data_IF_148196812354
#
_entry.id   IF_148196812354
#
_cell.length_a   1.000
_cell.length_b   1.000
_cell.length_c   1.000
_cell.angle_alpha   90.00
_cell.angle_beta   90.00
_cell.angle_gamma   90.00
#
_symmetry.space_group_name_H-M   'P 1'
#
loop_
_entity.id
_entity.type
_entity.pdbx_description
1 polymer ?
#
# COMPACT_ATOMS: atom_id res chain seq x y z
N UNK A 1 8.21 13.47 -15.22
CA UNK A 1 7.02 13.43 -14.63
C UNK A 1 5.92 13.14 -15.24
N UNK A 2 5.41 11.76 -14.91
CA UNK A 2 4.47 11.52 -16.51
C UNK A 2 2.98 12.20 -15.94
N UNK A 3 2.82 12.30 -14.99
CA UNK A 3 1.38 13.13 -14.98
C UNK A 3 1.36 14.58 -15.18
N UNK A 4 0.32 15.08 -15.49
CA UNK A 4 -0.44 16.41 -15.89
C UNK A 4 -1.73 17.25 -15.81
N UNK A 5 -1.74 18.26 -15.76
CA UNK A 5 -2.68 19.08 -15.58
C UNK A 5 -3.86 19.32 -16.12
N UNK A 6 -3.49 19.07 -17.59
CA UNK A 6 -4.16 19.01 -18.94
C UNK A 6 -4.41 18.06 -19.71
N UNK A 7 -5.35 17.71 -20.21
CA UNK A 7 -5.96 16.44 -20.98
C UNK A 7 -4.77 16.67 -22.32
N UNK A 8 -4.44 17.82 -22.81
CA UNK A 8 -3.48 17.38 -23.57
C UNK A 8 -1.70 16.85 -23.19
N UNK A 9 -1.59 16.80 -22.31
CA UNK A 9 -0.34 16.39 -21.39
C UNK A 9 0.59 17.37 -21.92
N UNK A 10 0.54 18.62 -21.83
CA UNK A 10 1.51 19.15 -22.37
C UNK A 10 2.12 20.18 -20.51
N UNK A 11 1.26 20.38 -19.85
CA UNK A 11 1.78 20.83 -18.18
C UNK A 11 1.80 19.88 -17.23
N UNK A 12 3.03 19.70 -17.10
CA UNK A 12 3.48 18.51 -15.82
C UNK A 12 2.79 19.16 -14.41
N UNK A 13 2.16 17.83 -14.04
CA UNK A 13 1.34 17.91 -12.47
C UNK A 13 2.47 19.01 -11.49
N UNK A 14 2.18 19.85 -11.46
CA UNK A 14 2.99 20.82 -9.97
C UNK A 14 2.02 20.64 -8.52
N UNK A 15 1.34 20.53 -8.27
CA UNK A 15 0.32 19.98 -7.36
C UNK A 15 -0.69 19.56 -7.60
N UNK A 16 -1.38 18.21 -5.71
CA UNK A 16 -2.46 17.52 -6.13
C UNK A 16 -3.09 18.04 -5.23
N UNK A 17 -4.62 18.93 -5.78
CA UNK A 17 -5.39 19.57 -4.99
C UNK A 17 -6.31 18.55 -4.30
N UNK A 18 -6.32 18.05 -3.03
CA UNK A 18 -6.97 17.27 -2.06
C UNK A 18 -7.75 17.77 -0.82
N UNK A 19 -8.77 17.87 -1.09
CA UNK A 19 -9.55 17.68 0.08
C UNK A 19 -9.74 17.04 1.48
N UNK A 20 -9.12 17.05 2.82
CA UNK A 20 -9.26 15.73 3.62
C UNK A 20 -10.65 15.99 3.78
N UNK A 21 -11.36 14.80 4.13
CA UNK A 21 -12.43 14.41 4.70
C UNK A 21 -12.23 13.59 5.80
N UNK A 22 -11.38 12.77 5.80
CA UNK A 22 -11.19 12.11 7.33
C UNK A 22 -9.82 11.92 7.58
N UNK A 23 -9.36 11.33 8.81
CA UNK A 23 -7.86 10.98 8.79
C UNK A 23 -7.19 10.17 8.21
N UNK A 24 -8.05 9.13 7.05
CA UNK A 24 -7.29 8.30 6.13
C UNK A 24 -7.98 8.97 4.63
N UNK A 25 -9.22 9.41 4.70
CA UNK A 25 -9.93 9.50 3.20
C UNK A 25 -9.76 11.16 2.79
N UNK A 26 -9.44 11.36 1.63
CA UNK A 26 -9.41 12.75 0.65
C UNK A 26 -10.58 12.64 -0.36
N UNK A 27 -10.30 13.75 -1.11
CA UNK A 27 -10.98 13.98 -2.15
C UNK A 27 -10.84 15.06 -3.52
N UNK A 28 -9.91 14.39 -4.52
CA UNK A 28 -9.07 14.75 -5.48
C UNK A 28 -9.82 16.13 -6.26
N UNK A 29 -10.04 17.12 -5.51
CA UNK A 29 -10.29 18.22 -6.54
C UNK A 29 -10.31 18.85 -7.89
N UNK A 30 -9.23 18.60 -8.25
CA UNK A 30 -9.68 19.17 -10.10
C UNK A 30 -8.72 17.44 -10.84
N UNK A 31 -9.11 17.11 -11.93
CA UNK A 31 -8.76 16.01 -12.51
C UNK A 31 -7.00 15.97 -13.17
N UNK A 32 -6.30 15.11 -12.71
CA UNK A 32 -5.25 15.04 -13.37
C UNK A 32 -5.10 13.71 -14.07
N UNK A 33 -4.00 13.87 -15.55
CA UNK A 33 -3.74 12.84 -16.49
C UNK A 33 -2.44 12.04 -16.35
N UNK A 34 -2.26 11.12 -16.68
CA UNK A 34 -1.60 10.27 -16.53
C UNK A 34 -1.44 10.07 -18.09
N UNK A 35 0.12 9.91 -18.65
CA UNK A 35 0.55 9.46 -19.87
C UNK A 35 1.73 8.38 -19.85
N UNK A 36 1.47 7.40 -19.72
CA UNK A 36 2.39 6.38 -20.23
C UNK A 36 3.65 6.60 -20.85
N UNK A 37 5.08 6.38 -20.19
CA UNK A 37 5.93 6.55 -21.35
C UNK A 37 6.20 5.71 -22.42
N UNK A 38 5.83 5.85 -23.22
CA UNK A 38 6.08 5.05 -24.75
C UNK A 38 4.84 4.81 -25.52
N UNK A 39 3.61 5.58 -24.94
CA UNK A 39 1.96 5.00 -25.50
C UNK A 39 1.62 6.64 -25.33
N UNK A 40 0.64 6.70 -26.70
CA UNK A 40 0.19 7.87 -27.13
C UNK A 40 -1.05 7.95 -26.20
N UNK A 41 -1.78 7.43 -25.29
CA UNK A 41 -2.65 6.98 -24.63
C UNK A 41 -2.59 8.19 -23.28
N UNK A 42 -3.24 8.67 -23.02
CA UNK A 42 -3.71 9.88 -21.87
C UNK A 42 -4.74 9.04 -21.10
N UNK A 43 -4.45 8.73 -19.30
CA UNK A 43 -5.78 8.00 -18.97
C UNK A 43 -5.92 9.70 -18.22
N UNK A 44 -7.50 9.77 -18.02
CA UNK A 44 -8.51 10.68 -17.16
C UNK A 44 -8.17 10.17 -15.31
N UNK A 45 -7.58 10.56 -14.75
CA UNK A 45 -8.44 10.51 -12.97
C UNK A 45 -9.27 11.75 -12.89
N UNK A 46 -10.32 11.38 -12.96
CA UNK A 46 -11.44 12.54 -12.71
C UNK A 46 -11.34 12.90 -11.28
N UNK A 47 -11.84 14.50 -11.06
CA UNK A 47 -12.33 14.65 -10.13
C UNK A 47 -13.23 14.36 -8.82
N UNK A 48 -12.58 14.51 -7.49
CA UNK A 48 -14.49 13.55 -7.05
C UNK A 48 -15.94 15.28 -6.78
N UNK A 49 -16.73 14.86 -6.27
CA UNK A 49 -17.71 15.80 -6.33
C UNK A 49 -17.73 15.73 -4.59
N UNK A 50 -17.14 16.88 -4.44
CA UNK A 50 -16.95 17.67 -3.48
C UNK A 50 -18.12 18.29 -3.04
N UNK A 51 -18.99 18.03 -3.29
CA UNK A 51 -20.62 18.36 -2.66
C UNK A 51 -21.51 17.17 -2.27
N UNK A 52 -20.91 16.04 -2.29
CA UNK A 52 -20.94 14.52 -2.28
C UNK A 52 -20.02 14.24 -0.31
N UNK A 53 -20.48 13.58 0.19
CA UNK A 53 -19.58 12.66 1.22
C UNK A 53 -18.59 11.96 0.96
N UNK A 54 -17.86 11.17 1.44
CA UNK A 54 -16.81 10.94 1.50
C UNK A 54 -16.68 8.86 0.64
N UNK A 55 -18.37 8.46 0.95
CA UNK A 55 -18.36 6.83 0.97
C UNK A 55 -18.11 6.91 -0.63
N UNK A 56 -17.60 6.16 -1.14
CA UNK A 56 -17.53 5.90 -3.10
C UNK A 56 -17.18 6.72 -3.39
N UNK A 57 -16.58 8.35 -3.01
CA UNK A 57 -16.27 9.59 -3.62
C UNK A 57 -14.90 9.72 -2.87
N UNK A 58 -14.16 8.86 -2.64
CA UNK A 58 -13.00 9.60 -1.99
C UNK A 58 -11.73 8.37 -2.12
N UNK A 59 -10.67 8.64 -1.95
CA UNK A 59 -9.43 7.99 -2.33
C UNK A 59 -8.71 8.13 -0.51
N UNK A 60 -8.02 6.61 -0.35
CA UNK A 60 -7.08 6.66 0.66
C UNK A 60 -5.94 7.18 0.56
N UNK A 61 -5.53 7.34 -0.72
CA UNK A 61 -3.99 7.46 -1.59
C UNK A 61 -3.02 6.59 -1.38
N UNK A 62 -3.88 4.94 -1.42
CA UNK A 62 -3.22 3.39 -1.65
C UNK A 62 -2.46 3.75 0.21
N UNK A 63 -3.36 3.56 1.37
CA UNK A 63 -2.86 3.61 2.36
C UNK A 63 -1.87 3.03 2.81
N UNK A 64 -0.43 3.32 3.10
CA UNK A 64 0.40 2.42 3.09
C UNK A 64 0.54 2.02 4.60
N UNK A 65 0.67 0.51 5.03
CA UNK A 65 0.62 0.17 6.09
C UNK A 65 1.44 0.68 7.32
N UNK A 66 0.74 0.87 8.94
CA UNK A 66 1.53 1.99 9.59
C UNK A 66 2.87 1.47 9.89
N UNK A 67 3.28 -0.05 9.95
CA UNK A 67 4.72 -0.53 9.99
C UNK A 67 5.60 -0.24 8.67
N UNK A 68 5.04 0.18 7.68
CA UNK A 68 5.80 0.82 6.29
C UNK A 68 5.85 2.82 6.58
N UNK A 69 5.92 3.21 7.45
CA UNK A 69 5.94 4.55 7.27
C UNK A 69 6.95 4.97 7.32
N UNK A 70 8.41 4.25 8.26
CA UNK A 70 9.25 4.51 8.23
C UNK A 70 10.53 4.65 7.20
N UNK A 71 9.36 3.62 6.12
CA UNK A 71 10.21 3.21 4.83
C UNK A 71 9.57 3.75 3.71
N UNK A 72 8.22 4.21 4.16
CA UNK A 72 7.12 5.30 2.32
C UNK A 72 6.93 6.25 3.53
N UNK A 73 6.98 7.54 2.75
CA UNK A 73 6.12 8.57 3.59
C UNK A 73 4.93 8.85 3.05
N UNK A 74 3.79 9.41 3.73
CA UNK A 74 2.92 8.83 3.84
C UNK A 74 2.23 10.03 2.63
N UNK A 75 2.59 10.50 2.02
CA UNK A 75 2.51 11.61 1.08
C UNK A 75 3.80 11.95 0.19
N UNK A 76 3.11 11.97 -1.15
CA UNK A 76 4.27 12.42 -1.75
C UNK A 76 4.32 11.47 -3.50
N UNK A 77 5.55 11.50 -4.14
CA UNK A 77 5.39 10.30 -5.27
C UNK A 77 4.30 9.63 -5.90
N UNK A 78 4.45 8.87 -4.63
CA UNK A 78 3.09 7.70 -4.73
C UNK A 78 1.65 8.35 -4.92
N UNK A 79 1.03 9.30 -4.44
CA UNK A 79 -0.24 10.22 -4.87
C UNK A 79 -0.91 10.02 -5.99
N UNK A 80 -0.13 10.59 -6.68
CA UNK A 80 -0.80 10.49 -7.88
C UNK A 80 -0.62 9.50 -8.77
N UNK A 81 0.03 8.72 -8.63
CA UNK A 81 -0.38 6.76 -9.19
C UNK A 81 -1.17 6.48 -7.97
N UNK A 82 -1.45 6.44 -6.85
CA UNK A 82 -2.57 5.67 -6.33
C UNK A 82 -3.65 6.28 -6.39
N UNK A 83 -4.21 7.46 -6.91
CA UNK A 83 -5.42 7.88 -7.06
C UNK A 83 -5.99 6.85 -8.77
N UNK A 84 -4.94 7.06 -9.66
CA UNK A 84 -4.87 6.15 -10.70
C UNK A 84 -5.69 5.19 -10.23
N UNK A 85 -4.64 4.20 -9.60
CA UNK A 85 -5.14 2.62 -9.33
C UNK A 85 -6.04 2.59 -8.33
N UNK A 86 -6.82 3.60 -7.92
CA UNK A 86 -7.88 3.64 -7.06
C UNK A 86 -9.45 3.74 -7.53
N UNK A 87 -9.18 4.90 -8.91
CA UNK A 87 -10.25 5.07 -9.90
C UNK A 87 -10.26 3.19 -10.87
N UNK A 88 -9.33 2.69 -11.25
CA UNK A 88 -8.87 2.09 -11.90
C UNK A 88 -9.60 0.88 -11.23
N UNK A 89 -9.37 0.83 -10.18
CA UNK A 89 -9.95 -0.04 -9.10
C UNK A 89 -11.71 -0.34 -9.42
N UNK A 90 -11.77 1.10 -9.44
CA UNK A 90 -13.08 1.20 -9.45
C UNK A 90 -14.21 0.69 -10.44
N UNK A 91 -13.19 1.32 -11.64
CA UNK A 91 -13.52 0.80 -13.04
C UNK A 91 -13.79 -0.85 -13.05
N UNK A 92 -12.73 -1.80 -12.30
CA UNK A 92 -12.99 -3.06 -12.43
C UNK A 92 -14.54 -3.46 -11.64
N UNK A 93 -14.70 -2.81 -10.84
CA UNK A 93 -15.98 -3.27 -10.37
C UNK A 93 -17.57 -3.52 -11.63
N UNK A 94 -17.37 -2.82 -12.29
CA UNK A 94 -18.47 -3.13 -12.85
C UNK A 94 -18.10 -4.42 -13.90
N UNK A 95 -16.84 -4.90 -13.69
CA UNK A 95 -16.88 -6.44 -14.61
C UNK A 95 -17.06 -7.33 -14.44
N UNK A 96 -17.80 -8.45 -15.20
CA UNK A 96 -17.49 -10.00 -14.51
C UNK A 96 -16.19 -10.39 -13.66
N UNK A 97 -16.28 -11.31 -12.83
CA UNK A 97 -15.21 -11.76 -11.97
C UNK A 97 -14.16 -12.27 -12.73
N UNK A 98 -14.27 -12.82 -13.35
CA UNK A 98 -12.72 -13.08 -14.31
C UNK A 98 -12.20 -12.36 -15.00
N UNK A 99 -12.87 -11.15 -15.98
CA UNK A 99 -12.57 -10.18 -16.71
C UNK A 99 -11.75 -9.28 -15.55
N UNK A 100 -12.28 -8.82 -14.31
CA UNK A 100 -11.99 -7.86 -13.49
C UNK A 100 -10.95 -7.90 -13.10
N UNK A 101 -10.66 -9.48 -12.67
CA UNK A 101 -9.14 -10.28 -12.07
C UNK A 101 -7.87 -9.89 -13.73
N UNK A 102 -8.58 -10.27 -14.76
CA UNK A 102 -7.68 -10.36 -15.76
C UNK A 102 -7.28 -8.71 -15.88
N UNK A 103 -7.73 -7.06 -16.08
CA UNK A 103 -7.89 -5.96 -15.73
C UNK A 103 -7.14 -5.35 -14.33
N UNK A 104 -7.57 -6.03 -13.57
CA UNK A 104 -6.88 -6.04 -12.26
C UNK A 104 -5.55 -5.98 -12.51
N UNK A 105 -4.60 -7.29 -12.87
CA UNK A 105 -3.29 -6.81 -13.53
C UNK A 105 -2.40 -6.50 -13.67
N UNK A 106 -3.44 -5.55 -14.96
CA UNK A 106 -2.82 -4.89 -16.61
C UNK A 106 -3.27 -3.40 -15.65
N UNK A 107 -3.70 -2.89 -14.54
CA UNK A 107 -3.94 -1.55 -14.02
C UNK A 107 -2.54 -2.07 -12.74
N UNK A 108 -2.33 -3.18 -12.18
CA UNK A 108 -1.58 -3.26 -11.08
C UNK A 108 -0.21 -2.68 -11.48
N UNK A 109 0.55 -3.57 -12.86
CA UNK A 109 1.21 -3.11 -12.97
C UNK A 109 1.55 -1.71 -14.12
N UNK A 110 0.61 -1.10 -14.18
CA UNK A 110 0.17 0.62 -14.88
C UNK A 110 0.51 1.06 -13.50
N UNK A 111 0.09 0.58 -12.15
CA UNK A 111 0.57 1.55 -11.27
C UNK A 111 1.81 1.34 -10.83
N UNK A 112 2.43 0.06 -10.68
CA UNK A 112 3.89 -0.21 -10.64
C UNK A 112 4.80 0.49 -11.23
N UNK A 113 4.28 0.88 -13.10
CA UNK A 113 5.19 1.62 -14.12
C UNK A 113 4.89 3.12 -13.63
N UNK A 114 3.81 3.90 -13.48
CA UNK A 114 3.66 5.05 -12.83
C UNK A 114 4.07 5.35 -11.26
N UNK A 115 4.41 4.35 -10.66
CA UNK A 115 5.50 4.68 -9.42
C UNK A 115 6.93 4.50 -10.20
N UNK A 116 7.27 4.23 -10.67
CA UNK A 116 8.62 4.34 -11.20
C UNK A 116 9.14 4.93 -12.19
N UNK A 117 7.81 5.51 -13.33
CA UNK A 117 8.18 7.49 -13.22
C UNK A 117 7.89 8.11 -13.02
N UNK A 118 7.41 7.86 -11.55
CA UNK A 118 7.41 9.09 -10.85
C UNK A 118 8.49 9.59 -10.13
N UNK A 119 9.21 8.67 -9.95
CA UNK A 119 10.84 8.33 -9.36
C UNK A 119 10.30 7.96 -8.25
N UNK A 120 9.57 6.66 -7.72
CA UNK A 120 9.72 5.63 -6.67
C UNK A 120 11.16 4.70 -6.89
N UNK A 121 11.44 4.35 -5.77
CA UNK A 121 12.77 3.43 -5.58
C UNK A 121 11.73 2.09 -6.17
N UNK A 122 12.87 1.27 -6.79
CA UNK A 122 12.42 -0.23 -7.58
C UNK A 122 11.46 -0.88 -6.49
N UNK A 123 12.34 -1.13 -5.37
CA UNK A 123 12.30 -2.05 -4.42
C UNK A 123 10.82 -1.30 -3.66
N UNK A 124 10.36 -0.08 -3.40
CA UNK A 124 9.82 0.19 -3.32
C UNK A 124 8.09 0.02 -3.83
N UNK A 125 8.17 0.39 -5.15
CA UNK A 125 7.67 0.25 -6.17
C UNK A 125 6.53 -1.36 -6.74
N UNK A 126 8.35 -1.80 -6.59
CA UNK A 126 7.60 -3.89 -6.31
C UNK A 126 7.03 -4.13 -4.83
N UNK A 127 7.03 -3.64 -4.18
CA UNK A 127 6.69 -3.91 -2.65
C UNK A 127 5.15 -3.66 -2.54
N UNK A 128 4.98 -2.42 -3.50
CA UNK A 128 3.73 -1.81 -3.27
C UNK A 128 2.71 -2.62 -4.33
N UNK A 129 3.42 -2.73 -5.44
CA UNK A 129 2.53 -3.69 -6.64
C UNK A 129 2.53 -5.45 -5.92
N UNK A 130 3.23 -5.74 -5.09
CA UNK A 130 2.99 -6.83 -5.03
C UNK A 130 1.79 -6.95 -3.76
N UNK A 131 1.97 -5.90 -2.89
CA UNK A 131 0.89 -5.94 -2.15
C UNK A 131 -0.63 -5.70 -2.36
N UNK A 132 -1.09 -4.70 -3.37
CA UNK A 132 -1.93 -4.40 -4.10
C UNK A 132 -2.63 -5.72 -4.72
N UNK A 133 -1.70 -6.39 -5.65
CA UNK A 133 -1.72 -7.39 -6.31
C UNK A 133 -1.97 -8.97 -5.23
N UNK A 134 -1.77 -8.61 -4.00
CA UNK A 134 -2.14 -9.95 -2.95
C UNK A 134 -3.99 -9.51 -2.59
N UNK A 135 -3.80 -8.08 -2.49
CA UNK A 135 -5.07 -7.71 -2.30
C UNK A 135 -6.14 -8.44 -2.91
N UNK A 136 -6.12 -7.58 -4.53
CA UNK A 136 -7.06 -8.49 -5.28
C UNK A 136 -7.12 -10.30 -5.21
N UNK A 137 -6.37 -11.25 -4.78
CA UNK A 137 -6.86 -12.09 -4.48
C UNK A 137 -7.64 -12.47 -3.43
N UNK A 138 -7.71 -11.67 -2.41
CA UNK A 138 -8.94 -11.62 -1.14
C UNK A 138 -10.18 -11.27 -1.40
N UNK A 139 -10.45 -9.81 -2.52
CA UNK A 139 -11.09 -9.48 -2.94
C UNK A 139 -12.06 -10.41 -3.99
N UNK A 140 -11.85 -11.40 -4.96
CA UNK A 140 -12.28 -12.07 -5.56
C UNK A 140 -12.67 -13.14 -4.93
N UNK A 141 -11.76 -13.61 -4.09
CA UNK A 141 -11.80 -15.04 -3.50
C UNK A 141 -11.21 -15.61 -2.68
N UNK A 142 -11.58 -15.56 -1.34
CA UNK A 142 -11.08 -15.36 0.11
C UNK A 142 -10.52 -16.82 0.12
N UNK A 143 -10.77 -18.10 -0.52
CA UNK A 143 -9.99 -19.13 -0.38
C UNK A 143 -8.48 -19.14 -0.73
N UNK A 144 -8.52 -18.56 -2.02
CA UNK A 144 -6.76 -18.04 -2.56
C UNK A 144 -6.43 -17.34 -1.90
N UNK A 145 -6.84 -16.44 -2.06
CA UNK A 145 -6.56 -15.23 -0.22
C UNK A 145 -5.59 -15.85 0.28
N UNK A 146 -6.17 -16.49 1.57
CA UNK A 146 -5.89 -16.87 2.57
C UNK A 146 -4.78 -18.39 2.35
N UNK A 147 -4.96 -18.93 0.69
CA UNK A 147 -3.54 -19.61 0.71
C UNK A 147 -2.50 -18.93 -0.36
N UNK A 148 -2.19 -17.74 -0.46
CA UNK A 148 -1.51 -16.83 -1.16
C UNK A 148 -0.92 -16.59 0.22
N UNK A 149 -1.60 -15.85 1.18
CA UNK A 149 -0.94 -15.44 2.52
C UNK A 149 0.01 -16.85 3.07
N UNK A 150 -0.81 -18.01 3.29
CA UNK A 150 -0.64 -19.09 4.11
C UNK A 150 0.95 -19.31 3.13
N UNK A 151 0.92 -19.32 2.17
CA UNK A 151 2.57 -19.89 1.30
C UNK A 151 3.46 -18.72 1.56
N UNK A 152 3.28 -17.54 1.59
CA UNK A 152 3.41 -16.29 1.78
C UNK A 152 4.40 -16.60 3.19
N UNK A 153 3.50 -16.88 4.14
CA UNK A 153 4.15 -17.11 5.91
C UNK A 153 4.86 -18.62 5.84
N UNK A 154 4.65 -19.52 5.32
CA UNK A 154 5.23 -20.48 5.33
C UNK A 154 6.76 -20.36 4.50
N UNK A 155 6.64 -19.42 2.93
CA UNK A 155 7.94 -18.93 2.67
C UNK A 155 9.28 -18.42 3.74
N UNK A 156 8.39 -17.30 4.10
CA UNK A 156 9.20 -16.51 5.34
C UNK A 156 9.50 -17.05 6.33
N UNK A 157 8.35 -18.12 7.14
CA UNK A 157 9.37 -18.78 7.94
C UNK A 157 10.43 -20.21 7.81
N UNK A 158 10.52 -19.98 6.31
CA UNK A 158 11.31 -21.22 5.85
C UNK A 158 12.58 -20.13 5.99
N UNK A 159 12.89 -18.91 5.23
CA UNK A 159 13.65 -18.01 5.24
C UNK A 159 14.49 -17.84 6.63
N UNK A 160 13.43 -17.56 7.29
CA UNK A 160 13.70 -17.16 9.19
C UNK A 160 14.66 -18.15 9.13
N UNK A 161 14.00 -19.85 9.41
CA UNK A 161 14.61 -21.06 9.62
C UNK A 161 15.83 -21.16 9.01
N UNK A 162 15.96 -21.08 7.69
CA UNK A 162 17.03 -21.41 7.06
C UNK A 162 18.57 -20.33 7.64
N UNK A 163 18.12 -19.32 7.74
CA UNK A 163 19.36 -18.41 8.37
C UNK A 163 19.51 -18.63 9.81
N UNK A 164 18.96 -18.71 11.00
CA UNK A 164 19.11 -19.26 11.61
C UNK A 164 20.07 -20.69 12.14
N UNK A 165 19.22 -21.90 11.33
CA UNK A 165 20.43 -22.92 11.40
C UNK A 165 21.60 -22.73 10.56
N UNK A 166 21.45 -21.74 9.21
CA UNK A 166 22.72 -21.40 8.87
C UNK A 166 24.11 -21.13 9.76
N UNK A 167 23.48 -20.10 10.63
CA UNK A 167 24.35 -19.54 11.79
C UNK A 167 24.52 -20.11 12.75
N UNK A 168 24.09 -21.39 13.05
CA UNK A 168 24.14 -22.61 14.25
C UNK A 168 24.77 -23.20 13.68
N UNK A 169 24.64 -24.03 12.24
CA UNK A 169 25.89 -25.04 11.83
C UNK A 169 26.80 -24.42 10.90
N UNK A 170 26.91 -23.19 10.77
CA UNK A 170 28.41 -22.62 10.30
C UNK A 170 28.51 -22.69 8.73
N UNK A 171 27.05 -23.30 8.21
CA UNK A 171 27.10 -23.63 6.60
C UNK A 171 25.87 -22.86 5.84
N UNK A 172 25.95 -22.53 4.88
CA UNK A 172 25.16 -21.83 4.13
C UNK A 172 23.89 -22.86 3.34
N UNK A 173 24.35 -24.32 3.61
CA UNK A 173 23.05 -25.29 2.85
C UNK A 173 21.92 -25.31 3.41
N UNK A 174 21.40 -24.75 4.75
CA UNK A 174 20.45 -24.57 5.36
C UNK A 174 19.65 -23.42 4.48
N UNK A 175 19.92 -22.15 4.07
CA UNK A 175 19.43 -21.12 3.74
C UNK A 175 19.20 -21.60 2.47
N UNK A 176 20.17 -21.94 1.87
CA UNK A 176 19.99 -22.82 0.19
C UNK A 176 18.87 -23.26 0.47
N UNK A 177 18.62 -24.61 0.67
CA UNK A 177 17.28 -25.16 0.91
C UNK A 177 16.00 -24.28 1.06
N UNK A 178 16.09 -23.37 2.30
CA UNK A 178 15.09 -22.42 2.29
C UNK A 178 14.92 -21.18 1.34
N UNK A 179 15.58 -21.11 0.61
CA UNK A 179 15.34 -20.23 -0.75
C UNK A 179 15.16 -21.12 -1.83
N UNK A 180 15.41 -22.68 -1.67
CA UNK A 180 14.40 -22.78 -3.07
C UNK A 180 13.59 -23.62 -2.74
N UNK A 181 12.97 -23.95 -1.42
CA UNK A 181 11.74 -24.36 -1.00
C UNK A 181 10.70 -22.84 -1.09
N UNK A 182 10.88 -21.71 -1.02
CA UNK A 182 10.59 -20.18 -1.20
C UNK A 182 10.25 -20.26 -2.52
N UNK A 183 11.29 -20.48 -3.30
CA UNK A 183 11.02 -20.26 -4.61
C UNK A 183 10.29 -21.54 -5.77
N UNK A 184 10.21 -22.84 -4.69
CA UNK A 184 9.11 -23.32 -5.44
C UNK A 184 7.97 -23.14 -5.21
N UNK A 185 7.70 -22.96 -3.78
CA UNK A 185 6.59 -22.43 -3.09
C UNK A 185 6.13 -21.04 -3.94
N UNK A 186 6.54 -20.47 -4.23
CA UNK A 186 6.35 -19.60 -4.67
C UNK A 186 6.08 -19.74 -6.51
N UNK A 187 6.56 -20.58 -7.19
CA UNK A 187 6.41 -21.16 -8.64
C UNK A 187 5.20 -21.81 -9.00
N UNK A 188 4.77 -22.42 -7.55
CA UNK A 188 3.03 -23.21 -7.54
C UNK A 188 2.11 -22.05 -7.45
N UNK A 189 2.16 -20.56 -7.80
CA UNK A 189 1.19 -19.88 -7.86
C UNK A 189 1.39 -19.13 -9.92
N UNK A 190 2.14 -20.17 -10.41
CA UNK A 190 2.20 -19.46 -12.27
C UNK A 190 2.26 -18.80 -12.26
N UNK A 191 1.06 -17.55 -13.26
CA UNK A 191 1.75 -16.37 -13.26
C UNK A 191 1.59 -15.21 -12.15
N UNK A 192 1.25 -15.76 -11.03
CA UNK A 192 1.38 -14.78 -9.87
C UNK A 192 2.46 -15.02 -8.86
N UNK A 193 3.95 -15.70 -9.57
CA UNK A 193 4.71 -16.27 -8.83
C UNK A 193 5.25 -15.17 -8.02
N UNK A 194 5.67 -14.21 -9.22
CA UNK A 194 6.27 -12.89 -9.12
C UNK A 194 5.86 -11.95 -7.96
N UNK A 195 4.65 -12.22 -7.25
CA UNK A 195 3.86 -11.49 -6.56
C UNK A 195 4.08 -12.45 -4.88
N UNK A 196 4.24 -13.46 -5.09
CA UNK A 196 4.41 -14.21 -3.66
C UNK A 196 6.18 -14.47 -3.63
N UNK A 197 7.36 -14.67 -4.56
CA UNK A 197 8.59 -14.33 -4.63
C UNK A 197 8.81 -13.34 -3.81
N UNK A 198 8.17 -11.78 -4.35
CA UNK A 198 8.48 -10.35 -4.11
C UNK A 198 7.97 -10.77 -2.48
N UNK A 199 6.75 -10.79 -2.06
CA UNK A 199 6.11 -10.80 -0.82
C UNK A 199 6.82 -11.98 0.38
N UNK A 200 7.14 -13.24 0.24
CA UNK A 200 7.86 -13.70 0.85
C UNK A 200 9.21 -13.67 1.17
N UNK A 201 10.20 -12.66 -0.14
CA UNK A 201 11.54 -12.62 -0.08
C UNK A 201 11.43 -11.20 0.53
N UNK A 202 10.77 -10.39 0.56
CA UNK A 202 10.58 -8.54 1.43
C UNK A 202 10.44 -9.15 2.70
N UNK A 203 9.56 -9.82 3.22
CA UNK A 203 8.84 -10.16 4.24
C UNK A 203 9.90 -11.48 4.72
N UNK A 204 10.79 -11.92 4.72
CA UNK A 204 11.81 -13.23 5.20
C UNK A 204 13.25 -11.75 5.29
N UNK A 205 13.36 -10.92 4.36
CA UNK A 205 14.62 -9.88 4.66
C UNK A 205 14.21 -9.02 5.85
N UNK A 206 12.98 -8.53 6.15
CA UNK A 206 12.39 -7.43 6.35
C UNK A 206 12.05 -8.35 8.10
N UNK A 207 11.83 -9.51 8.29
CA UNK A 207 10.87 -9.88 9.22
C UNK A 207 11.34 -9.84 10.96
N UNK A 208 13.24 -10.09 10.69
CA UNK A 208 13.72 -9.40 12.24
C UNK A 208 13.79 -8.19 12.68
N UNK A 209 13.68 -6.87 11.24
CA UNK A 209 13.49 -6.21 12.15
C UNK A 209 11.96 -5.27 12.17
N UNK A 210 11.22 -5.87 11.97
CA UNK A 210 10.05 -6.06 12.37
C UNK A 210 9.36 -6.89 13.10
N UNK A 211 10.57 -7.84 13.37
CA UNK A 211 10.15 -8.58 15.11
C UNK A 211 10.71 -7.66 15.90
N UNK A 212 11.44 -7.01 15.98
CA UNK A 212 12.65 -5.97 17.31
C UNK A 212 11.41 -4.94 17.33
N UNK A 213 11.13 -4.06 16.19
CA UNK A 213 9.74 -3.13 16.05
C UNK A 213 9.19 -3.53 17.11
N UNK A 214 7.99 -5.00 17.04
CA UNK A 214 7.38 -5.42 17.50
C UNK A 214 7.46 -5.33 19.06
N UNK A 215 8.44 -6.09 19.12
CA UNK A 215 8.87 -6.12 20.82
C UNK A 215 9.28 -5.16 21.41
N UNK A 216 9.49 -4.03 20.90
CA UNK A 216 9.95 -2.24 21.49
C UNK A 216 8.66 -1.68 21.68
N UNK A 217 7.62 -2.28 20.41
CA UNK A 217 6.21 -1.55 20.88
C UNK A 217 5.77 -2.23 22.02
N UNK A 218 5.75 -3.64 21.96
CA UNK A 218 4.99 -4.22 23.43
C UNK A 218 5.58 -3.70 24.32
N UNK A 219 6.43 -3.52 24.54
CA UNK A 219 7.53 -2.97 26.14
C UNK A 219 6.99 -1.28 26.27
N UNK A 220 6.94 -0.96 25.08
CA UNK A 220 6.73 0.34 25.74
C UNK A 220 4.91 0.22 26.38
N UNK A 221 4.21 -0.84 25.23
CA UNK A 221 2.42 -0.66 25.73
C UNK A 221 2.34 -0.82 27.36
N UNK A 222 3.46 -2.52 27.31
CA UNK A 222 3.39 -2.70 28.80
C UNK A 222 3.51 -1.87 29.74
N UNK A 223 4.77 -0.85 29.89
CA UNK A 223 5.23 0.25 30.33
C UNK A 223 3.39 1.01 30.74
N UNK A 224 3.30 1.39 29.62
CA UNK A 224 2.36 2.60 29.66
C UNK A 224 1.19 1.97 30.72
N UNK A 225 0.97 0.37 30.37
CA UNK A 225 -0.28 0.00 31.05
C UNK A 225 -0.13 -0.05 32.55
N UNK A 226 1.22 -0.29 32.80
CA UNK A 226 1.67 -0.40 34.06
C UNK A 226 1.80 1.31 34.77
N UNK A 227 2.13 2.37 33.92
CA UNK A 227 2.29 3.34 34.56
C UNK A 227 0.38 3.93 34.69
N UNK A 228 -0.33 3.22 33.43
CA UNK A 228 -2.04 3.94 34.05
C UNK A 228 -2.57 3.20 35.09
N UNK A 229 -1.99 1.89 35.82
CA UNK A 229 -2.59 1.41 36.62
C UNK A 229 -2.04 1.79 37.86
N UNK A 230 -0.27 2.20 38.07
CA UNK A 230 -0.07 3.17 38.91
C UNK A 230 -0.55 4.68 39.13
N UNK A 231 -0.24 5.17 37.86
CA UNK A 231 -1.41 6.17 38.22
C UNK A 231 -2.90 6.33 38.21
N UNK A 232 -3.65 5.48 38.33
CA UNK A 232 -4.77 5.44 39.05
C UNK A 232 -5.87 6.48 38.20
N UNK A 233 -6.63 6.35 37.36
CA UNK A 233 -7.44 6.60 36.04
C UNK A 233 -7.36 8.16 36.03
N UNK A 234 -6.37 9.04 37.14
CA UNK A 234 -6.30 10.79 36.85
C UNK A 234 -5.87 11.14 35.53
N UNK A 235 -6.33 10.90 34.42
CA UNK A 235 -6.71 11.98 33.35
C UNK A 235 -7.89 11.50 32.14
N UNK A 236 -8.97 12.09 32.22
CA UNK A 236 -9.42 12.52 31.41
C UNK A 236 -9.19 13.36 30.44
N UNK A 237 -8.26 11.97 29.47
CA UNK A 237 -7.77 13.17 28.58
C UNK A 237 -8.49 14.16 27.69
N UNK A 238 -8.49 15.84 27.87
CA UNK A 238 -9.32 16.72 27.59
C UNK A 238 -9.65 16.22 25.44
N UNK A 239 -11.15 16.15 25.42
CA UNK A 239 -11.52 15.71 23.85
C UNK A 239 -10.44 17.01 23.20
N UNK A 240 -9.61 16.93 21.88
CA UNK A 240 -9.07 17.79 21.53
C UNK A 240 -10.05 18.70 20.80
N UNK A 241 -10.06 19.95 21.31
CA UNK A 241 -10.53 21.18 20.84
C UNK A 241 -11.10 20.90 19.54
N UNK A 242 -12.22 21.41 19.29
CA UNK A 242 -12.43 21.37 17.96
C UNK A 242 -11.73 22.47 16.89
N UNK A 243 -10.68 21.78 16.08
CA UNK A 243 -10.43 22.68 15.26
C UNK A 243 -10.88 23.61 13.95
N UNK A 244 -11.05 24.59 13.95
CA UNK A 244 -12.21 25.52 12.77
C UNK A 244 -11.30 25.27 11.69
N UNK A 245 -12.01 24.40 10.79
CA UNK A 245 -11.52 24.04 9.30
C UNK A 245 -11.77 25.62 8.85
N UNK A 246 -10.74 26.12 7.63
CA UNK A 246 -10.87 27.56 6.85
C UNK A 246 -12.40 27.95 6.29
N UNK A 247 -13.22 27.00 6.24
CA UNK A 247 -14.62 26.94 6.49
C UNK A 247 -15.28 27.60 7.11
N UNK A 248 -14.96 27.83 8.33
CA UNK A 248 -15.44 29.06 9.85
C UNK A 248 -15.35 30.45 9.07
N UNK A 249 -14.98 30.85 8.27
CA UNK A 249 -14.91 32.39 8.10
C UNK A 249 -15.60 32.59 6.97
N UNK A 250 -16.97 32.64 6.85
CA UNK A 250 -17.79 33.21 5.95
C UNK A 250 -19.26 33.42 6.50
N UNK A 251 -19.13 33.68 7.91
CA UNK A 251 -20.38 34.34 8.46
C UNK A 251 -20.15 35.66 8.75
N UNK A 252 -19.90 36.63 8.56
CA UNK A 252 -20.34 38.16 9.17
C UNK A 252 -20.41 39.42 7.55
N UNK A 253 -21.56 39.75 7.94
CA UNK A 253 -22.21 40.41 6.72
C UNK A 253 -21.14 41.62 5.51
#
# INVERSE_FOLDING_TARGET
MPFYQDASATRPLTALHLVQRTRRLFQLAEPIYYRRRGTDGVVTVLAHDLTRGPEGNSSDLASVPTWMWGLVASYGRQSAPALLHDQRTVETMQLPPQEALRQRRIYDEEFRQALLETGVAQLRARLMWAVVSADNHWSHTRVRGKLLVSAVAAGVLALLAGIVLSLAAGSPVPLAVALAAAAVLSALWGRDWAVAATLAGMFGLFAPVLAAAWAGQLLLWLCEVLWWLAAGALAHQPAPAPVPGPLARSRVL
#
